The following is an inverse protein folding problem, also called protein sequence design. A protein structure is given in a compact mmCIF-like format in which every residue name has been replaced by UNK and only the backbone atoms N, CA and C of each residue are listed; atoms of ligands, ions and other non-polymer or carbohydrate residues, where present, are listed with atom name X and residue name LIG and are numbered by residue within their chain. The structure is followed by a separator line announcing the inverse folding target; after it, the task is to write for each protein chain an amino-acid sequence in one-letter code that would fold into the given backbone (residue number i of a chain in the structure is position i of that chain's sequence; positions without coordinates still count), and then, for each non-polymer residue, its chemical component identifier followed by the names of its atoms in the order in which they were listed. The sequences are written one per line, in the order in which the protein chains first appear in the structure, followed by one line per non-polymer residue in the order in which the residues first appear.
data_IF_719563826018
#
_entry.id   IF_719563826018
#
_cell.length_a   1.000
_cell.length_b   1.000
_cell.length_c   1.000
_cell.angle_alpha   90.00
_cell.angle_beta   90.00
_cell.angle_gamma   90.00
#
_symmetry.space_group_name_H-M   'P 1'
#
loop_
_entity.id
_entity.type
_entity.pdbx_description
1 polymer ?
#
# COMPACT_ATOMS: atom_id res chain seq x y z
N UNK A 1 -27.50 37.52 -21.74
CA UNK A 1 -27.44 36.01 -21.44
C UNK A 1 -27.15 35.26 -20.56
N UNK A 2 -27.63 34.37 -19.78
CA UNK A 2 -27.93 34.14 -18.86
C UNK A 2 -26.84 33.01 -18.78
N UNK A 3 -26.47 32.50 -17.11
CA UNK A 3 -25.98 31.49 -16.69
C UNK A 3 -26.48 30.51 -16.22
N UNK A 4 -26.45 29.39 -16.89
CA UNK A 4 -26.81 28.17 -16.45
C UNK A 4 -26.22 27.37 -15.58
N UNK A 5 -27.02 27.15 -14.57
CA UNK A 5 -26.70 26.02 -13.59
C UNK A 5 -26.95 24.52 -14.15
N UNK A 6 -26.29 24.05 -14.62
CA UNK A 6 -26.38 22.31 -13.90
C UNK A 6 -26.47 22.00 -12.65
N UNK A 7 -27.93 21.06 -12.59
CA UNK A 7 -28.41 20.70 -11.91
C UNK A 7 -27.91 19.00 -12.05
N UNK A 8 -26.89 18.16 -10.86
CA UNK A 8 -26.71 16.70 -11.46
C UNK A 8 -27.37 16.04 -10.09
N UNK A 9 -28.74 15.61 -10.22
CA UNK A 9 -29.64 14.59 -9.58
C UNK A 9 -29.44 13.45 -11.22
N UNK A 10 -28.82 11.99 -11.24
CA UNK A 10 -29.53 11.74 -12.01
C UNK A 10 -27.97 10.00 -11.70
N UNK A 11 -29.04 8.86 -11.33
CA UNK A 11 -28.46 8.02 -11.29
C UNK A 11 -28.41 7.52 -12.95
N UNK A 12 -27.01 7.18 -13.05
CA UNK A 12 -26.41 6.79 -14.86
C UNK A 12 -26.42 5.01 -14.60
N UNK A 13 -26.11 4.06 -15.71
CA UNK A 13 -26.37 2.81 -15.48
C UNK A 13 -25.15 2.16 -15.55
N UNK A 14 -24.76 0.86 -14.74
CA UNK A 14 -23.91 0.44 -14.29
C UNK A 14 -22.83 -0.02 -15.64
N UNK A 15 -21.41 0.31 -15.60
CA UNK A 15 -20.10 0.34 -16.42
C UNK A 15 -19.65 -1.21 -16.34
N UNK A 16 -20.19 -2.12 -17.36
CA UNK A 16 -19.65 -3.58 -17.52
C UNK A 16 -18.04 -3.30 -17.18
N UNK A 17 -17.70 -4.65 -16.55
CA UNK A 17 -16.55 -5.82 -16.47
C UNK A 17 -15.63 -6.17 -17.62
N UNK A 18 -14.53 -5.28 -17.63
CA UNK A 18 -13.54 -5.71 -18.86
C UNK A 18 -13.07 -7.36 -18.71
N UNK A 19 -13.34 -8.20 -19.12
CA UNK A 19 -12.92 -9.67 -19.84
C UNK A 19 -11.21 -9.29 -20.47
N UNK A 20 -10.89 -10.53 -19.98
CA UNK A 20 -9.58 -10.95 -20.50
C UNK A 20 -9.23 -11.97 -21.05
N UNK A 21 -8.78 -12.64 -22.49
CA UNK A 21 -8.77 -14.04 -22.70
C UNK A 21 -7.55 -14.21 -22.71
N UNK A 22 -7.16 -15.44 -22.44
CA UNK A 22 -5.83 -16.18 -23.06
C UNK A 22 -6.33 -17.10 -23.77
N UNK A 23 -5.30 -16.64 -24.77
CA UNK A 23 -5.42 -17.98 -25.99
C UNK A 23 -4.06 -18.99 -26.40
N UNK A 24 -5.04 -20.16 -25.95
CA UNK A 24 -3.85 -21.14 -25.99
C UNK A 24 -4.16 -22.56 -27.00
N UNK A 25 -3.36 -22.63 -28.46
CA UNK A 25 -3.58 -23.30 -29.44
C UNK A 25 -3.55 -24.78 -28.72
N UNK A 26 -5.11 -25.68 -30.03
CA UNK A 26 -4.50 -26.63 -30.66
C UNK A 26 -4.93 -28.27 -30.18
N UNK A 27 -6.43 -28.86 -30.98
CA UNK A 27 -6.73 -29.91 -30.87
C UNK A 27 -7.40 -30.58 -30.06
N UNK A 28 -8.49 -30.70 -29.83
CA UNK A 28 -9.73 -31.94 -29.67
C UNK A 28 -9.61 -33.14 -30.08
N UNK A 29 -10.46 -34.12 -29.46
CA UNK A 29 -12.15 -34.05 -28.83
C UNK A 29 -11.95 -35.03 -27.62
N UNK A 30 -12.73 -34.47 -26.66
CA UNK A 30 -13.93 -35.11 -26.10
C UNK A 30 -13.99 -36.59 -25.56
N UNK A 31 -13.69 -36.58 -23.53
CA UNK A 31 -14.75 -37.02 -22.98
C UNK A 31 -15.07 -36.41 -21.80
N UNK A 32 -16.42 -36.20 -21.12
CA UNK A 32 -17.09 -35.73 -20.53
C UNK A 32 -16.61 -36.06 -18.68
N UNK A 33 -16.10 -35.06 -18.03
CA UNK A 33 -16.27 -34.67 -16.63
C UNK A 33 -15.12 -33.70 -16.45
N UNK A 34 -16.16 -32.91 -15.50
CA UNK A 34 -15.02 -31.80 -14.39
C UNK A 34 -15.37 -30.55 -15.37
N UNK A 35 -15.02 -29.30 -13.94
CA UNK A 35 -15.00 -28.77 -13.32
C UNK A 35 -15.93 -28.09 -12.58
N UNK A 36 -16.49 -27.83 -11.61
CA UNK A 36 -16.71 -26.19 -11.11
C UNK A 36 -15.59 -25.25 -10.95
N UNK A 37 -16.32 -24.28 -11.75
CA UNK A 37 -15.40 -23.04 -11.78
C UNK A 37 -15.71 -22.50 -10.93
N UNK A 38 -14.84 -21.90 -9.91
CA UNK A 38 -14.97 -21.48 -9.15
C UNK A 38 -14.67 -19.85 -9.48
N UNK A 39 -15.62 -19.37 -10.09
CA UNK A 39 -15.37 -17.81 -10.60
C UNK A 39 -15.61 -16.87 -9.44
N UNK A 40 -14.48 -16.40 -9.01
CA UNK A 40 -14.15 -15.67 -7.72
C UNK A 40 -14.51 -14.24 -8.53
N UNK A 41 -15.67 -13.83 -8.64
CA UNK A 41 -16.21 -12.30 -9.26
C UNK A 41 -15.22 -11.57 -8.36
N UNK A 42 -14.80 -10.58 -8.77
CA UNK A 42 -13.91 -9.70 -7.96
C UNK A 42 -15.43 -8.19 -7.81
N UNK A 43 -15.49 -8.46 -6.58
CA UNK A 43 -16.87 -6.98 -6.61
C UNK A 43 -16.39 -5.93 -6.79
N UNK A 44 -17.22 -4.98 -7.04
CA UNK A 44 -17.07 -3.07 -7.35
C UNK A 44 -16.60 -3.18 -5.70
N UNK A 45 -15.70 -2.20 -5.37
CA UNK A 45 -15.49 -1.70 -4.23
C UNK A 45 -16.76 -1.07 -3.49
N UNK A 46 -17.01 -2.08 -2.46
CA UNK A 46 -17.87 -1.52 -1.42
C UNK A 46 -17.63 -0.51 -0.58
N UNK A 47 -17.45 0.57 -1.25
CA UNK A 47 -17.49 1.40 -0.29
C UNK A 47 -18.69 2.36 0.04
N UNK A 48 -19.39 1.47 0.50
CA UNK A 48 -21.14 1.82 1.25
C UNK A 48 -20.32 2.25 2.99
N UNK A 49 -19.69 3.40 2.84
CA UNK A 49 -19.58 4.19 4.62
C UNK A 49 -18.26 5.19 4.26
N UNK A 50 -18.72 5.96 5.57
CA UNK A 50 -17.43 7.53 5.14
C UNK A 50 -16.16 7.11 5.13
N UNK A 51 -14.89 7.04 4.61
CA UNK A 51 -13.54 7.35 5.01
C UNK A 51 -13.45 7.79 6.47
N UNK A 52 -12.90 7.57 7.39
CA UNK A 52 -12.96 8.57 8.46
C UNK A 52 -11.46 8.23 8.62
N UNK A 53 -10.60 7.52 8.32
CA UNK A 53 -9.08 8.02 8.54
C UNK A 53 -8.32 8.19 7.72
N UNK A 54 -7.82 9.06 7.13
CA UNK A 54 -7.60 9.62 6.31
C UNK A 54 -5.77 9.48 6.48
N UNK A 55 -5.30 8.55 6.51
CA UNK A 55 -3.69 8.16 6.24
C UNK A 55 -3.11 8.38 4.88
N UNK A 56 -2.15 8.65 5.33
CA UNK A 56 -1.33 9.48 3.85
C UNK A 56 0.59 8.88 4.40
N UNK A 57 0.48 7.94 3.58
CA UNK A 57 2.47 7.76 4.18
C UNK A 57 3.12 7.96 2.71
N UNK A 58 4.42 9.11 2.95
CA UNK A 58 5.04 9.01 2.09
C UNK A 58 6.28 8.51 2.09
N UNK A 59 6.38 7.70 0.75
CA UNK A 59 7.87 7.15 0.98
C UNK A 59 8.58 7.57 -0.18
N UNK A 60 9.87 7.45 0.38
CA UNK A 60 11.41 8.41 -0.08
C UNK A 60 12.13 7.94 0.23
N UNK A 61 13.76 7.80 -0.58
CA UNK A 61 14.74 8.06 -0.14
C UNK A 61 15.72 8.66 0.10
N UNK A 62 16.86 8.63 0.69
CA UNK A 62 18.39 9.76 0.09
C UNK A 62 18.59 8.92 -1.21
N UNK A 63 20.08 9.71 -1.85
CA UNK A 63 20.51 9.51 -2.93
C UNK A 63 21.33 8.74 -2.19
N UNK A 64 21.98 7.55 -3.01
CA UNK A 64 22.62 6.26 -3.34
C UNK A 64 22.03 5.29 -2.94
N UNK A 65 20.90 4.60 -2.70
CA UNK A 65 20.18 3.48 -2.40
C UNK A 65 20.48 2.67 -3.39
N UNK A 66 20.32 1.51 -3.26
CA UNK A 66 21.32 0.15 -4.10
C UNK A 66 19.93 -0.62 -4.73
N UNK A 67 19.88 -0.69 -5.66
CA UNK A 67 19.14 -1.41 -6.65
C UNK A 67 17.74 -2.38 -5.78
N UNK A 68 18.10 -3.52 -5.21
CA UNK A 68 16.96 -4.13 -4.18
C UNK A 68 15.97 -3.03 -3.32
N UNK A 69 17.06 -2.05 -3.26
CA UNK A 69 16.07 -0.84 -2.36
C UNK A 69 15.21 -0.51 -2.95
N UNK A 70 15.37 -0.39 -4.15
CA UNK A 70 14.47 0.22 -5.55
C UNK A 70 13.27 -0.38 -5.64
N UNK A 71 13.59 -1.60 -5.37
CA UNK A 71 12.34 -2.61 -5.78
C UNK A 71 11.96 -2.82 -4.48
N UNK A 72 12.48 -2.91 -3.29
CA UNK A 72 11.12 -2.62 -1.80
C UNK A 72 10.75 -1.77 -1.86
N UNK A 73 11.30 -0.68 -2.21
CA UNK A 73 10.07 0.84 -1.99
C UNK A 73 9.15 0.86 -3.00
N UNK A 74 9.23 -0.28 -4.18
CA UNK A 74 8.35 -0.20 -5.56
C UNK A 74 6.61 -1.21 -4.79
N UNK A 75 7.58 -1.98 -4.33
CA UNK A 75 7.22 -3.29 -3.55
C UNK A 75 6.37 -2.87 -2.78
N UNK A 76 6.87 -1.72 -1.46
CA UNK A 76 5.77 -1.06 -0.54
C UNK A 76 4.88 -0.23 -0.88
N UNK A 77 4.98 0.80 -1.96
CA UNK A 77 3.81 1.67 -2.77
C UNK A 77 2.52 0.37 -3.53
N UNK A 78 3.30 -0.98 -4.28
CA UNK A 78 1.73 -1.75 -4.63
C UNK A 78 1.01 -2.02 -3.89
N UNK A 79 2.08 -2.72 -1.96
CA UNK A 79 0.83 -3.30 -1.38
C UNK A 79 -0.10 -2.05 -0.94
N UNK A 80 0.36 -0.37 -0.21
CA UNK A 80 -0.19 0.31 0.41
C UNK A 80 -0.55 1.08 -0.52
N UNK A 81 -1.80 1.07 -0.45
CA UNK A 81 -2.76 2.31 -1.71
C UNK A 81 -2.80 3.44 -1.42
N UNK A 82 -2.69 4.10 -0.25
CA UNK A 82 -2.36 5.34 0.63
C UNK A 82 -1.06 6.14 0.56
N UNK A 83 -0.22 5.03 -0.01
CA UNK A 83 1.09 5.66 -0.25
C UNK A 83 1.40 6.73 -1.44
N UNK A 84 2.36 7.92 -1.12
CA UNK A 84 2.68 8.69 -2.18
C UNK A 84 4.40 8.66 -2.43
N UNK A 85 4.80 8.95 -3.79
CA UNK A 85 6.45 8.87 -3.79
C UNK A 85 6.93 10.14 -3.68
N UNK A 86 8.19 10.50 -3.87
CA UNK A 86 9.15 11.56 -3.96
C UNK A 86 10.09 11.40 -4.51
N UNK A 87 10.27 12.42 -4.95
CA UNK A 87 12.23 12.67 -5.45
C UNK A 87 12.99 12.38 -4.08
N UNK A 88 14.00 12.03 -4.48
CA UNK A 88 15.68 11.39 -4.17
C UNK A 88 15.93 12.75 -3.25
N UNK A 89 15.58 12.88 -1.70
CA UNK A 89 16.01 14.04 -0.84
C UNK A 89 18.11 13.53 -1.07
N UNK A 90 18.88 14.70 -1.12
CA UNK A 90 20.23 14.93 -0.89
C UNK A 90 20.73 14.36 0.38
N UNK A 91 22.13 13.95 0.59
CA UNK A 91 22.52 13.64 2.16
C UNK A 91 23.03 14.95 2.58
N UNK A 92 23.13 16.37 1.75
CA UNK A 92 23.59 17.34 2.50
C UNK A 92 22.48 17.24 3.21
N UNK A 93 21.10 17.35 2.84
CA UNK A 93 19.70 17.88 3.57
C UNK A 93 19.45 17.29 4.67
N UNK A 94 19.03 17.98 5.76
CA UNK A 94 18.67 17.70 6.73
C UNK A 94 17.30 17.66 6.76
N UNK A 95 17.25 16.53 8.04
CA UNK A 95 15.75 15.51 8.43
C UNK A 95 14.59 16.28 8.68
N UNK A 96 14.64 17.75 8.97
CA UNK A 96 13.53 18.59 9.56
C UNK A 96 13.21 19.18 7.98
N UNK A 97 13.72 19.11 6.72
CA UNK A 97 13.03 19.09 5.35
C UNK A 97 11.81 18.27 5.35
N UNK A 98 12.23 16.48 6.29
CA UNK A 98 11.13 15.69 5.83
C UNK A 98 9.92 16.30 6.19
N UNK A 99 9.56 16.92 7.13
CA UNK A 99 8.47 18.09 7.30
C UNK A 99 7.92 18.40 6.65
N UNK A 100 8.41 19.45 6.47
CA UNK A 100 7.92 20.61 5.26
C UNK A 100 7.57 19.62 4.20
N UNK A 101 8.13 18.59 3.56
CA UNK A 101 8.08 17.97 2.41
C UNK A 101 6.57 16.63 2.69
N UNK A 102 6.44 16.46 4.04
CA UNK A 102 5.15 15.75 4.07
C UNK A 102 4.33 16.62 4.25
N UNK A 103 4.67 17.99 4.68
CA UNK A 103 3.55 19.25 4.85
C UNK A 103 2.60 19.45 2.87
N UNK A 104 3.79 19.71 2.24
CA UNK A 104 3.20 20.13 1.05
C UNK A 104 2.10 18.62 0.46
N UNK A 105 2.88 17.90 0.40
CA UNK A 105 2.56 16.40 -0.24
C UNK A 105 0.79 16.49 0.64
N UNK A 106 0.70 16.63 2.13
CA UNK A 106 -0.49 16.32 3.09
C UNK A 106 -0.49 15.02 2.82
N UNK A 107 0.89 14.96 3.53
CA UNK A 107 0.89 13.03 4.14
C UNK A 107 1.32 13.33 5.69
N UNK A 108 0.83 12.55 6.34
CA UNK A 108 0.61 12.25 7.95
C UNK A 108 1.92 11.22 8.63
N UNK A 109 2.38 10.55 7.74
CA UNK A 109 3.40 9.32 8.15
C UNK A 109 4.17 9.67 6.48
N UNK A 110 5.63 9.09 7.61
CA UNK A 110 6.89 9.26 6.35
C UNK A 110 7.21 7.83 6.54
N UNK A 111 8.06 7.35 5.57
CA UNK A 111 8.82 6.36 5.16
C UNK A 111 9.99 6.18 4.60
N UNK A 112 11.26 7.08 5.08
CA UNK A 112 12.22 7.84 4.44
C UNK A 112 13.50 6.24 4.38
N UNK A 113 13.75 5.82 3.98
CA UNK A 113 15.17 5.26 3.52
C UNK A 113 16.63 5.71 3.53
N UNK A 114 17.59 6.06 3.78
CA UNK A 114 18.53 6.23 4.38
C UNK A 114 20.05 5.38 3.97
N UNK A 115 20.49 5.03 2.71
CA UNK A 115 21.42 4.59 2.50
C UNK A 115 22.61 5.34 2.87
N UNK A 116 23.74 4.92 3.72
CA UNK A 116 25.13 4.64 4.01
C UNK A 116 26.16 3.71 3.48
N UNK A 117 27.43 4.63 3.15
CA UNK A 117 28.75 3.88 2.34
C UNK A 117 27.48 3.15 1.40
N UNK A 118 26.77 2.85 0.58
CA UNK A 118 25.98 2.33 -0.47
C UNK A 118 26.06 0.83 0.22
N UNK A 119 25.95 0.43 0.94
CA UNK A 119 25.67 -1.03 1.82
C UNK A 119 24.64 -0.96 2.91
N UNK A 120 25.01 -0.32 4.24
CA UNK A 120 23.55 -0.12 4.94
C UNK A 120 22.92 0.16 4.74
N UNK A 121 21.52 0.22 5.01
CA UNK A 121 19.90 0.73 4.90
C UNK A 121 19.83 0.60 6.19
N UNK A 122 19.16 1.80 6.31
CA UNK A 122 18.38 2.02 7.57
C UNK A 122 17.00 2.71 7.01
N UNK A 123 15.96 2.51 7.62
CA UNK A 123 14.56 2.89 7.19
C UNK A 123 14.42 3.95 8.85
N UNK A 124 13.79 5.03 7.80
CA UNK A 124 13.18 5.48 9.35
C UNK A 124 11.66 5.50 9.11
N UNK A 125 10.82 5.36 10.12
CA UNK A 125 9.06 5.58 10.49
C UNK A 125 8.33 6.47 11.25
N UNK A 126 8.28 7.45 10.54
CA UNK A 126 7.66 8.77 11.84
C UNK A 126 5.90 8.99 10.75
N UNK A 127 5.41 9.70 12.32
CA UNK A 127 4.62 10.23 12.23
C UNK A 127 4.91 12.00 11.87
N UNK A 128 4.40 12.58 11.43
CA UNK A 128 4.58 13.61 11.13
C UNK A 128 3.45 14.69 11.47
N UNK A 129 4.14 16.18 11.98
CA UNK A 129 5.30 16.40 12.40
C UNK A 129 5.81 16.10 13.72
N UNK A 130 5.21 15.84 14.34
CA UNK A 130 5.05 16.07 16.16
C UNK A 130 5.46 14.53 16.53
N UNK A 131 5.86 13.44 15.48
CA UNK A 131 6.26 12.30 15.80
C UNK A 131 5.36 11.39 16.53
N UNK A 132 5.59 10.03 16.94
CA UNK A 132 6.42 9.19 17.31
C UNK A 132 7.81 9.39 15.83
N UNK A 133 8.72 8.70 15.84
CA UNK A 133 9.78 8.46 14.85
C UNK A 133 10.88 7.21 15.53
N UNK A 134 10.76 6.44 14.54
CA UNK A 134 11.55 5.09 14.58
C UNK A 134 12.55 5.00 13.74
N UNK A 135 14.33 4.92 13.96
CA UNK A 135 15.05 4.44 13.06
C UNK A 135 15.22 3.11 12.97
N UNK A 136 15.34 2.10 11.94
CA UNK A 136 15.67 0.72 12.03
C UNK A 136 16.67 0.80 11.06
N UNK A 137 17.77 -0.20 11.63
CA UNK A 137 18.89 -0.84 10.56
C UNK A 137 18.13 -1.98 9.88
N UNK A 138 17.88 -2.01 8.12
CA UNK A 138 17.34 -2.88 7.99
C UNK A 138 18.19 -4.03 6.91
N UNK A 139 18.45 -5.02 7.45
CA UNK A 139 18.91 -6.47 6.96
C UNK A 139 18.24 -7.34 6.25
N UNK A 140 18.94 -8.07 5.32
CA UNK A 140 18.50 -9.32 5.07
C UNK A 140 17.33 -9.06 4.32
N UNK A 141 17.28 -8.26 3.26
CA UNK A 141 15.95 -7.40 2.79
C UNK A 141 15.63 -8.69 1.12
N UNK A 142 14.64 -9.17 1.01
CA UNK A 142 14.36 -9.85 -0.26
C UNK A 142 13.12 -9.71 -0.87
N UNK A 143 13.19 -8.90 -2.04
CA UNK A 143 12.41 -8.19 -2.97
C UNK A 143 10.94 -9.52 -3.71
N UNK A 144 9.95 -9.11 -3.60
CA UNK A 144 9.26 -9.85 -4.19
C UNK A 144 9.34 -10.36 -5.65
N UNK A 145 10.28 -9.87 -5.88
CA UNK A 145 10.81 -10.53 -7.86
C UNK A 145 12.33 -11.47 -7.39
N UNK A 146 12.14 -11.27 -6.24
CA UNK A 146 13.18 -12.68 -5.59
C UNK A 146 12.87 -13.40 -5.37
N UNK A 147 11.73 -13.61 -4.46
CA UNK A 147 10.71 -14.60 -3.71
C UNK A 147 9.86 -15.00 -4.67
N UNK A 148 10.19 -16.70 -5.05
CA UNK A 148 9.43 -17.69 -6.09
C UNK A 148 8.22 -17.89 -5.51
N UNK A 149 7.56 -17.18 -4.50
CA UNK A 149 6.21 -17.11 -4.10
C UNK A 149 5.18 -17.46 -5.09
N UNK A 150 4.56 -18.20 -4.76
CA UNK A 150 3.17 -19.01 -5.89
C UNK A 150 1.62 -17.65 -5.42
N UNK A 151 1.90 -17.45 -4.63
CA UNK A 151 1.10 -16.33 -3.89
C UNK A 151 0.50 -15.01 -4.42
N UNK A 152 -0.17 -15.16 -5.07
CA UNK A 152 -1.14 -13.48 -5.34
C UNK A 152 -2.02 -12.80 -4.21
N UNK A 153 -1.50 -11.70 -3.90
CA UNK A 153 -2.44 -10.74 -3.52
C UNK A 153 -3.19 -9.85 -3.99
N UNK A 154 -4.48 -9.56 -3.52
CA UNK A 154 -5.26 -8.25 -4.14
C UNK A 154 -4.74 -6.86 -4.09
N UNK A 155 -4.15 -6.59 -5.73
CA UNK A 155 -3.10 -5.18 -4.88
C UNK A 155 -4.14 -4.05 -4.14
N UNK A 156 -3.78 -3.45 -3.56
CA UNK A 156 -5.10 -2.64 -2.32
C UNK A 156 -5.89 -3.17 -1.34
N UNK A 157 -6.11 -4.68 -1.49
CA UNK A 157 -6.36 -5.24 -0.30
C UNK A 157 -6.04 -4.49 1.08
N UNK A 158 -7.08 -5.12 2.29
CA UNK A 158 -6.15 -4.41 3.25
C UNK A 158 -6.13 -5.98 4.02
N UNK A 159 -4.84 -5.19 4.50
CA UNK A 159 -3.86 -6.68 5.17
C UNK A 159 -4.42 -6.52 6.07
N UNK A 160 -3.94 -7.85 6.66
CA UNK A 160 -3.95 -8.35 8.35
C UNK A 160 -2.61 -8.23 8.56
N UNK A 161 -2.60 -7.46 9.59
CA UNK A 161 -1.56 -7.52 10.74
C UNK A 161 -1.37 -8.35 12.05
N UNK A 162 -0.25 -9.03 11.75
CA UNK A 162 -0.05 -10.34 13.12
C UNK A 162 0.92 -9.32 13.42
N UNK A 163 1.00 -9.68 15.22
CA UNK A 163 2.06 -9.19 16.03
C UNK A 163 2.88 -9.99 17.16
N UNK A 164 3.53 -10.39 17.22
CA UNK A 164 3.94 -11.17 18.57
C UNK A 164 3.65 -10.56 19.70
N UNK A 165 3.03 -11.46 20.58
CA UNK A 165 3.53 -10.94 22.02
C UNK A 165 4.28 -10.57 22.72
N UNK A 166 5.13 -10.60 22.59
CA UNK A 166 6.27 -9.39 22.72
C UNK A 166 5.90 -8.03 22.42
N UNK A 167 5.81 -7.89 21.56
CA UNK A 167 5.26 -6.34 21.24
C UNK A 167 4.55 -5.63 22.28
N UNK A 168 3.98 -6.51 22.98
CA UNK A 168 2.91 -6.28 24.27
C UNK A 168 3.63 -6.08 25.92
N UNK A 169 5.05 -6.87 25.82
CA UNK A 169 5.95 -6.66 26.99
C UNK A 169 6.40 -5.21 27.38
N UNK A 170 6.98 -4.70 26.63
CA UNK A 170 7.30 -3.71 27.05
C UNK A 170 7.05 -2.47 26.32
N UNK A 171 7.13 -1.29 26.84
CA UNK A 171 6.26 0.27 26.59
C UNK A 171 6.98 0.39 25.03
N UNK A 172 7.91 0.66 24.47
CA UNK A 172 8.93 0.87 23.19
C UNK A 172 8.15 -0.30 22.40
N UNK A 173 8.37 -1.40 22.41
CA UNK A 173 7.59 -2.35 21.66
C UNK A 173 6.01 -1.90 21.18
N UNK A 174 5.55 -1.69 22.18
CA UNK A 174 3.85 -1.29 22.12
C UNK A 174 3.45 0.13 21.29
N UNK A 175 4.62 0.43 21.32
CA UNK A 175 4.41 2.14 20.64
C UNK A 175 4.89 1.27 19.05
N UNK A 176 5.85 1.34 19.05
CA UNK A 176 5.90 0.55 17.72
C UNK A 176 5.32 -0.50 17.06
N UNK A 177 4.45 -1.08 17.62
CA UNK A 177 3.19 -2.24 17.23
C UNK A 177 1.95 -0.67 16.83
N UNK A 178 2.12 0.24 17.74
CA UNK A 178 0.36 1.24 16.79
C UNK A 178 1.26 2.00 16.23
N UNK A 179 3.00 2.45 15.71
CA UNK A 179 3.35 2.89 14.83
C UNK A 179 3.23 2.17 13.74
N UNK A 180 3.16 0.65 13.17
CA UNK A 180 3.13 0.04 12.67
C UNK A 180 1.57 -0.09 12.36
N UNK A 181 1.32 -1.06 13.17
CA UNK A 181 -0.48 -0.54 12.65
C UNK A 181 -0.60 0.99 11.94
N UNK A 182 -0.79 2.43 12.48
CA UNK A 182 -1.22 3.51 11.68
C UNK A 182 -0.61 3.35 10.38
N UNK A 183 0.66 2.57 10.03
CA UNK A 183 1.69 2.99 8.63
C UNK A 183 1.40 2.13 7.90
N UNK A 184 1.13 0.75 8.46
CA UNK A 184 1.11 -0.14 6.88
C UNK A 184 -0.83 -0.94 7.09
N UNK A 185 -1.13 -0.55 7.90
CA UNK A 185 -2.77 -0.56 8.01
C UNK A 185 -3.42 0.36 6.39
N UNK A 186 -4.05 -0.27 5.85
CA UNK A 186 -5.08 0.54 4.78
C UNK A 186 -6.43 0.48 5.49
N UNK A 187 -6.55 1.85 5.73
CA UNK A 187 -7.97 2.40 6.15
C UNK A 187 -9.39 1.85 5.51
N UNK A 188 -9.95 1.61 6.45
CA UNK A 188 -11.74 1.24 5.78
C UNK A 188 -12.23 2.16 4.93
N UNK A 189 -13.01 1.56 3.55
CA UNK A 189 -13.20 2.64 2.78
C UNK A 189 -12.62 3.63 2.05
N UNK A 190 -11.17 3.08 1.68
CA UNK A 190 -10.34 4.04 0.90
C UNK A 190 -10.57 3.79 -0.20
N UNK A 191 -10.79 4.64 -1.42
CA UNK A 191 -11.10 4.74 -2.59
C UNK A 191 -10.14 3.88 -3.52
N UNK A 192 -8.92 3.18 -3.11
CA UNK A 192 -8.28 2.38 -3.63
C UNK A 192 -8.38 1.18 -3.22
N UNK A 193 -9.03 0.68 -1.98
CA UNK A 193 -9.03 -0.33 -1.68
C UNK A 193 -10.26 -1.32 -2.22
N UNK A 194 -10.08 -2.88 -2.52
CA UNK A 194 -10.76 -4.06 -2.85
C UNK A 194 -11.00 -4.62 -1.53
N UNK A 195 -12.25 -4.37 -1.09
CA UNK A 195 -12.37 -5.53 -0.18
C UNK A 195 -13.88 -6.36 -0.18
N UNK A 196 -13.64 -8.07 -0.61
CA UNK A 196 -14.91 -8.55 -0.38
C UNK A 196 -15.97 -7.95 0.25
N UNK A 197 -17.02 -8.07 -0.45
CA UNK A 197 -18.40 -7.65 0.65
C UNK A 197 -17.72 -8.51 1.48
N UNK A 198 -18.65 -7.94 2.77
CA UNK A 198 -18.97 -8.73 4.21
C UNK A 198 -19.93 -10.08 3.89
N UNK A 199 -19.55 -11.08 4.09
CA UNK A 199 -20.13 -12.10 3.78
C UNK A 199 -20.42 -12.30 5.40
N UNK A 200 -21.39 -12.47 5.44
CA UNK A 200 -22.06 -12.85 6.90
C UNK A 200 -22.20 -13.92 7.53
N UNK A 201 -21.07 -14.31 8.32
CA UNK A 201 -20.40 -15.24 9.40
C UNK A 201 -22.11 -15.50 10.00
#
# INVERSE_FOLDING_TARGET
MSALKRKRGGKGPGGKSKKVKLVENGNEPKTTETEQNKEISVPAPVSMGKWKNKERVLVFSSRGINFRTRHLMQDLRTMMPHTKADTKMDRKDKLFVINEVCEIKNCNKCLFFEAKKKQDLYMWVANVPHGPSAKFLVQNVHTLAELKMTGNCLKGSRPLLSFDPQFDKEPHYALLKELFIQTFSTPQYHPRTVSPPPQYW
#
